data_IF_233343237941
#
_entry.id   IF_233343237941
#
_cell.length_a   1.000
_cell.length_b   1.000
_cell.length_c   1.000
_cell.angle_alpha   90.00
_cell.angle_beta   90.00
_cell.angle_gamma   90.00
#
_symmetry.space_group_name_H-M   'P 1'
#
loop_
_entity.id
_entity.type
_entity.pdbx_description
1 polymer ?
#
# COMPACT_ATOMS: atom_id res chain seq x y z
N UNK A 1 0.80 42.31 -15.37
CA UNK A 1 0.88 42.13 -14.13
C UNK A 1 1.15 40.39 -13.78
N UNK A 2 1.98 39.69 -13.08
CA UNK A 2 3.11 38.85 -13.24
C UNK A 2 2.13 37.89 -12.48
N UNK A 3 1.67 36.96 -13.17
CA UNK A 3 1.19 35.42 -12.39
C UNK A 3 2.81 34.42 -12.66
N UNK A 4 2.83 34.18 -11.22
CA UNK A 4 4.67 33.28 -11.39
C UNK A 4 3.64 31.80 -10.78
N UNK A 5 3.53 30.67 -11.63
CA UNK A 5 3.53 29.48 -11.05
C UNK A 5 4.47 28.77 -10.25
N UNK A 6 4.34 28.60 -9.05
CA UNK A 6 5.42 27.92 -8.62
C UNK A 6 5.51 26.36 -9.38
N UNK A 7 6.16 25.59 -9.02
CA UNK A 7 5.95 23.92 -9.22
C UNK A 7 5.62 23.17 -8.31
N UNK A 8 4.89 22.63 -8.54
CA UNK A 8 4.30 21.62 -7.05
C UNK A 8 5.27 20.38 -6.71
N UNK A 9 6.55 21.15 -5.63
CA UNK A 9 6.90 20.11 -5.09
C UNK A 9 6.39 19.82 -3.92
N UNK A 10 5.51 19.13 -3.42
CA UNK A 10 4.81 17.93 -1.93
C UNK A 10 4.66 17.42 -2.47
N UNK A 11 5.40 15.89 -2.19
CA UNK A 11 4.75 15.13 -1.15
C UNK A 11 3.17 14.26 -1.36
N UNK A 12 3.51 12.86 -1.30
CA UNK A 12 2.70 12.10 -1.51
C UNK A 12 3.49 10.49 -1.48
N UNK A 13 3.95 9.85 0.02
CA UNK A 13 4.01 9.10 0.15
C UNK A 13 3.06 8.21 0.50
N UNK A 14 2.23 7.04 -0.50
CA UNK A 14 1.90 5.76 -0.47
C UNK A 14 1.48 5.69 -1.31
N UNK A 15 2.00 4.57 -2.39
CA UNK A 15 1.49 4.20 -3.77
C UNK A 15 0.00 3.61 -3.09
N UNK A 16 -1.06 3.81 -2.62
CA UNK A 16 -2.59 3.03 -2.51
C UNK A 16 -2.65 2.47 -4.05
N UNK A 17 -2.75 1.11 -3.70
CA UNK A 17 -3.23 0.34 -4.79
C UNK A 17 -4.65 0.54 -5.69
N UNK A 18 -4.20 1.24 -6.69
CA UNK A 18 -5.13 1.73 -7.41
C UNK A 18 -6.24 0.83 -8.39
N UNK A 19 -6.96 0.14 -7.93
CA UNK A 19 -8.15 -0.29 -8.37
C UNK A 19 -8.87 1.06 -8.79
N UNK A 20 -9.31 0.88 -10.33
CA UNK A 20 -9.76 1.76 -10.97
C UNK A 20 -10.89 2.12 -10.31
N UNK A 21 -11.37 2.95 -9.34
CA UNK A 21 -12.52 3.49 -8.82
C UNK A 21 -12.63 4.70 -9.34
N UNK A 22 -14.03 4.72 -10.71
CA UNK A 22 -13.97 6.55 -11.48
C UNK A 22 -14.78 7.16 -10.21
N UNK A 23 -14.81 7.45 -9.08
CA UNK A 23 -15.20 8.45 -8.62
C UNK A 23 -16.44 9.48 -9.51
N UNK A 24 -17.00 9.79 -9.85
CA UNK A 24 -18.00 10.71 -10.78
C UNK A 24 -18.30 11.63 -9.71
N UNK A 25 -17.62 12.58 -9.21
CA UNK A 25 -18.79 14.26 -8.76
C UNK A 25 -18.42 15.56 -9.58
N UNK A 26 -19.05 15.43 -10.77
CA UNK A 26 -19.49 16.50 -11.66
C UNK A 26 -20.92 17.55 -11.38
N UNK A 27 -20.70 18.88 -11.40
CA UNK A 27 -20.38 19.67 -12.05
C UNK A 27 -18.97 20.74 -11.94
N UNK A 28 -17.68 20.47 -12.70
CA UNK A 28 -16.77 21.20 -13.11
C UNK A 28 -15.84 20.60 -14.13
N UNK A 29 -16.62 21.21 -15.31
CA UNK A 29 -15.27 20.63 -16.64
C UNK A 29 -13.82 21.08 -16.20
N UNK A 30 -13.19 20.75 -15.37
CA UNK A 30 -12.05 20.72 -15.58
C UNK A 30 -11.34 19.76 -17.18
N UNK A 31 -11.09 20.81 -17.99
CA UNK A 31 -10.22 19.99 -19.37
C UNK A 31 -9.70 18.87 -18.98
N UNK A 32 -9.82 17.78 -19.19
CA UNK A 32 -8.47 16.78 -19.22
C UNK A 32 -7.49 17.06 -19.69
N UNK A 33 -6.33 17.33 -18.77
CA UNK A 33 -5.04 17.85 -19.39
C UNK A 33 -4.82 16.55 -20.08
N UNK A 34 -4.80 16.57 -21.84
CA UNK A 34 -4.37 15.39 -22.24
C UNK A 34 -2.91 14.70 -21.96
N UNK A 35 -3.12 13.46 -21.43
CA UNK A 35 -1.87 12.56 -20.95
C UNK A 35 -0.92 12.56 -21.78
N UNK A 36 0.15 13.02 -21.44
CA UNK A 36 1.81 13.22 -22.20
C UNK A 36 1.91 11.89 -22.93
N UNK A 37 3.20 11.88 -24.36
CA UNK A 37 3.28 10.61 -24.92
C UNK A 37 3.32 9.40 -24.10
N UNK A 38 3.49 8.36 -24.46
CA UNK A 38 3.62 7.11 -23.89
C UNK A 38 4.86 6.79 -23.57
N UNK A 39 5.84 7.18 -22.73
CA UNK A 39 7.18 6.06 -22.61
C UNK A 39 7.27 4.71 -22.03
N UNK A 40 7.76 3.88 -23.32
CA UNK A 40 7.49 2.45 -23.16
C UNK A 40 9.23 2.33 -22.83
N UNK A 41 9.08 0.63 -21.84
CA UNK A 41 10.08 0.32 -21.74
C UNK A 41 10.50 -0.96 -22.49
N UNK A 42 11.55 -0.32 -23.37
CA UNK A 42 11.59 -1.40 -24.61
C UNK A 42 12.58 -2.81 -24.25
N UNK A 43 12.45 -3.09 -22.88
CA UNK A 43 12.81 -4.53 -22.70
C UNK A 43 12.24 -5.09 -21.56
N UNK A 44 11.46 -5.80 -21.79
CA UNK A 44 10.20 -6.51 -21.36
C UNK A 44 10.48 -7.05 -19.76
N UNK A 45 10.35 -6.71 -18.55
CA UNK A 45 9.76 -7.92 -17.47
C UNK A 45 9.88 -9.05 -17.43
N UNK A 46 10.10 -10.50 -17.12
CA UNK A 46 9.61 -11.44 -16.88
C UNK A 46 8.71 -11.59 -16.32
N UNK A 47 8.34 -11.71 -15.18
CA UNK A 47 7.10 -11.48 -14.42
C UNK A 47 6.92 -10.26 -13.26
N UNK A 48 6.41 -9.38 -13.95
CA UNK A 48 6.74 -8.32 -13.08
C UNK A 48 5.63 -8.16 -11.81
N UNK A 49 6.46 -7.75 -10.48
CA UNK A 49 5.15 -7.76 -9.34
C UNK A 49 4.94 -6.32 -9.21
N UNK A 50 4.99 -6.13 -7.58
CA UNK A 50 5.42 -4.64 -7.34
C UNK A 50 5.91 -3.63 -8.09
N UNK A 51 5.83 -2.16 -7.94
CA UNK A 51 6.64 -1.26 -9.09
C UNK A 51 6.46 -0.30 -7.75
N UNK A 52 7.35 1.28 -7.95
CA UNK A 52 7.45 2.13 -7.28
C UNK A 52 8.48 3.21 -8.28
N UNK A 53 7.45 4.70 -8.06
CA UNK A 53 8.32 5.78 -8.49
C UNK A 53 9.23 6.46 -7.54
N UNK A 54 10.70 6.99 -7.67
CA UNK A 54 11.08 7.55 -6.53
C UNK A 54 12.59 8.25 -7.54
N UNK A 55 12.93 9.31 -7.12
CA UNK A 55 14.68 10.06 -7.25
C UNK A 55 15.64 9.04 -7.14
N UNK A 56 15.63 7.94 -7.47
CA UNK A 56 16.78 6.77 -7.04
C UNK A 56 18.91 7.72 -6.93
N UNK A 57 18.80 7.77 -7.80
CA UNK A 57 20.05 8.89 -8.28
C UNK A 57 20.23 9.92 -7.94
N UNK A 58 19.19 10.94 -7.37
CA UNK A 58 19.73 12.21 -6.83
C UNK A 58 19.49 13.27 -7.97
N UNK A 59 18.99 13.00 -9.06
CA UNK A 59 19.43 13.71 -9.91
C UNK A 59 17.86 15.00 -10.82
N UNK A 60 16.76 14.75 -10.25
CA UNK A 60 15.55 15.31 -9.63
C UNK A 60 14.21 14.54 -10.80
N UNK A 61 14.83 13.63 -11.37
CA UNK A 61 13.66 12.68 -12.03
C UNK A 61 13.53 11.43 -11.07
N UNK A 62 12.01 10.82 -11.73
CA UNK A 62 11.34 9.83 -10.91
C UNK A 62 11.78 8.94 -11.62
N UNK A 63 12.77 7.47 -10.82
CA UNK A 63 12.80 6.63 -11.72
C UNK A 63 11.97 5.67 -11.94
N UNK A 64 11.95 4.22 -12.31
CA UNK A 64 11.00 3.35 -11.99
C UNK A 64 11.68 2.44 -11.21
N UNK A 65 11.51 1.71 -10.49
CA UNK A 65 11.95 0.22 -8.95
C UNK A 65 10.85 -0.72 -9.58
N UNK A 66 10.81 -2.29 -9.76
CA UNK A 66 9.94 -2.82 -9.90
C UNK A 66 10.59 -4.36 -9.44
N UNK A 67 9.68 -5.24 -8.64
CA UNK A 67 10.40 -6.52 -8.71
C UNK A 67 9.67 -7.42 -9.89
N UNK A 68 11.02 -8.46 -10.37
CA UNK A 68 10.78 -9.51 -11.31
C UNK A 68 10.93 -10.53 -10.67
N UNK A 69 9.22 -10.96 -10.91
CA UNK A 69 9.66 -12.72 -10.03
C UNK A 69 10.04 -13.64 -11.18
N UNK A 70 10.38 -13.78 -12.35
CA UNK A 70 11.09 -13.94 -13.55
C UNK A 70 12.49 -14.08 -13.25
N UNK A 71 13.25 -13.04 -12.58
CA UNK A 71 14.33 -13.00 -12.37
C UNK A 71 15.12 -13.08 -10.74
N UNK A 72 13.61 -12.99 -10.04
CA UNK A 72 14.19 -12.85 -8.74
C UNK A 72 14.83 -11.99 -7.82
N UNK A 73 14.52 -10.91 -8.57
CA UNK A 73 15.46 -9.34 -8.71
C UNK A 73 14.70 -8.31 -8.29
N UNK A 74 14.91 -7.53 -7.47
CA UNK A 74 14.69 -5.94 -8.03
C UNK A 74 15.01 -5.35 -9.17
N UNK A 75 14.47 -4.69 -10.02
CA UNK A 75 15.09 -3.85 -11.07
C UNK A 75 14.98 -2.36 -10.88
N UNK A 76 15.63 -1.98 -11.12
CA UNK A 76 15.71 -0.11 -11.21
C UNK A 76 15.93 0.38 -12.86
N UNK A 77 15.03 1.40 -13.03
CA UNK A 77 14.87 1.77 -14.42
C UNK A 77 15.13 3.04 -14.25
N UNK A 78 16.60 3.74 -14.54
CA UNK A 78 16.87 5.12 -14.52
C UNK A 78 15.97 6.15 -15.98
N UNK A 79 14.94 7.44 -15.38
CA UNK A 79 14.84 8.03 -15.88
C UNK A 79 15.56 9.16 -16.91
N UNK A 80 15.85 8.70 -18.20
CA UNK A 80 16.67 9.69 -18.43
C UNK A 80 16.49 11.28 -18.58
N UNK A 81 17.27 12.27 -19.03
CA UNK A 81 16.90 13.65 -19.29
C UNK A 81 16.15 13.75 -20.75
N UNK A 82 16.13 12.90 -21.70
CA UNK A 82 15.66 12.54 -22.93
C UNK A 82 14.18 12.01 -22.72
N UNK A 83 14.01 12.25 -21.88
CA UNK A 83 12.17 11.60 -21.56
C UNK A 83 12.07 10.20 -21.66
N UNK A 84 13.21 9.20 -22.07
CA UNK A 84 13.57 7.84 -22.41
C UNK A 84 14.36 7.13 -20.77
N UNK A 85 13.68 5.88 -20.88
CA UNK A 85 14.30 4.77 -19.71
C UNK A 85 15.69 3.89 -20.27
N UNK A 86 16.30 4.37 -19.44
CA UNK A 86 17.77 3.36 -19.60
C UNK A 86 17.59 2.13 -19.41
N UNK A 87 18.15 1.08 -19.84
CA UNK A 87 18.29 -0.19 -19.47
C UNK A 87 17.92 -1.03 -18.19
N UNK A 88 17.55 -1.74 -17.84
CA UNK A 88 16.82 -2.21 -16.70
C UNK A 88 18.16 -2.84 -16.12
N UNK A 89 18.34 -2.11 -15.02
CA UNK A 89 19.85 -2.58 -13.88
C UNK A 89 19.73 -3.58 -12.72
N UNK A 90 19.42 -4.47 -11.98
CA UNK A 90 19.60 -4.58 -10.84
C UNK A 90 20.14 -3.94 -9.50
N UNK A 91 18.69 -3.51 -8.37
CA UNK A 91 18.83 -2.77 -7.80
C UNK A 91 20.10 -2.61 -6.94
N UNK A 92 19.86 -4.50 -6.51
CA UNK A 92 20.26 -5.35 -4.97
C UNK A 92 20.91 -6.52 -5.72
N UNK A 93 22.65 -6.54 -5.08
CA UNK A 93 22.84 -8.39 -5.55
C UNK A 93 21.66 -9.35 -4.80
N UNK A 94 21.04 -9.31 -4.73
CA UNK A 94 20.54 -10.37 -3.79
C UNK A 94 19.39 -10.42 -4.86
N UNK A 95 19.26 -11.86 -5.22
CA UNK A 95 18.08 -12.45 -5.84
C UNK A 95 17.30 -13.59 -5.03
N UNK A 96 16.14 -12.79 -4.44
CA UNK A 96 15.25 -13.42 -2.95
C UNK A 96 14.00 -13.31 -3.71
N UNK A 97 13.36 -13.10 -4.94
CA UNK A 97 12.03 -13.05 -5.30
C UNK A 97 11.05 -12.51 -4.84
N UNK A 98 11.12 -11.58 -4.99
CA UNK A 98 10.38 -10.10 -3.74
C UNK A 98 8.91 -9.75 -4.77
N UNK A 99 7.98 -10.12 -3.61
CA UNK A 99 6.55 -9.69 -4.06
C UNK A 99 5.83 -8.45 -4.26
N UNK A 100 6.40 -7.79 -2.80
CA UNK A 100 5.91 -6.39 -2.60
C UNK A 100 7.23 -5.61 -2.34
N UNK A 101 7.22 -4.39 -2.28
CA UNK A 101 7.99 -3.68 -1.80
C UNK A 101 7.08 -1.90 -1.64
N UNK A 102 7.62 -1.74 -0.34
CA UNK A 102 7.56 -0.43 0.18
C UNK A 102 8.46 0.77 0.41
N UNK A 103 8.60 1.65 0.47
CA UNK A 103 9.30 2.76 0.95
C UNK A 103 8.47 3.03 2.39
N UNK A 104 9.87 3.80 2.80
CA UNK A 104 10.16 4.97 4.15
C UNK A 104 11.44 4.87 4.66
N UNK A 105 11.43 5.32 5.80
CA UNK A 105 12.25 5.90 6.19
C UNK A 105 13.17 5.27 7.62
N UNK A 106 13.15 3.98 7.61
CA UNK A 106 13.23 2.68 8.61
C UNK A 106 14.34 2.36 9.35
N UNK A 107 15.33 3.32 9.11
CA UNK A 107 16.34 3.91 10.49
C UNK A 107 16.42 4.86 10.89
N UNK A 108 15.73 5.63 10.53
CA UNK A 108 15.40 7.42 10.91
C UNK A 108 16.70 8.49 10.46
N UNK A 109 17.20 7.71 9.57
CA UNK A 109 18.94 8.54 9.01
C UNK A 109 18.26 9.83 7.82
N UNK A 110 16.50 9.76 7.78
CA UNK A 110 16.15 10.73 6.84
C UNK A 110 15.75 10.80 5.19
N UNK A 111 16.62 9.48 5.12
CA UNK A 111 16.23 9.10 3.57
C UNK A 111 15.46 7.84 3.60
N UNK A 112 14.88 7.71 2.28
CA UNK A 112 14.01 6.66 2.31
C UNK A 112 14.63 5.17 1.81
N UNK A 113 14.10 4.59 2.67
CA UNK A 113 14.66 2.74 2.20
C UNK A 113 13.65 1.87 1.42
N UNK A 114 13.73 0.96 1.33
CA UNK A 114 13.08 -0.43 0.32
C UNK A 114 12.57 -1.10 1.40
N UNK A 115 11.49 -1.62 2.10
CA UNK A 115 11.25 -2.78 2.63
C UNK A 115 10.62 -3.98 1.60
N UNK A 116 10.29 -5.18 2.08
CA UNK A 116 9.78 -6.42 0.71
C UNK A 116 9.93 -7.52 1.13
N UNK A 117 8.98 -8.30 0.88
CA UNK A 117 8.66 -10.17 1.10
C UNK A 117 9.94 -10.64 0.08
N UNK A 118 11.18 -11.31 0.62
CA UNK A 118 11.78 -12.12 -0.46
C UNK A 118 11.47 -13.75 -0.07
N UNK A 119 10.67 -14.05 -1.12
CA UNK A 119 10.51 -15.56 -1.07
C UNK A 119 11.63 -16.78 -0.35
N UNK A 120 12.71 -16.26 -0.22
CA UNK A 120 13.87 -17.16 0.47
C UNK A 120 14.05 -16.50 1.65
N UNK A 121 14.12 -15.14 1.70
CA UNK A 121 15.17 -14.55 2.97
C UNK A 121 13.44 -14.05 4.09
N UNK A 122 12.49 -14.03 3.67
CA UNK A 122 11.20 -13.68 4.73
C UNK A 122 10.97 -11.85 4.24
N UNK A 123 10.72 -11.01 5.55
CA UNK A 123 11.10 -9.47 5.23
C UNK A 123 12.50 -9.28 5.13
N UNK A 124 12.49 -8.34 3.91
CA UNK A 124 14.41 -7.76 3.03
C UNK A 124 13.68 -6.20 3.41
N UNK A 125 14.65 -5.79 4.23
CA UNK A 125 15.25 -4.33 4.07
C UNK A 125 16.20 -4.09 3.03
N UNK A 126 16.40 -2.99 2.71
CA UNK A 126 17.41 -2.59 1.84
C UNK A 126 17.10 -0.85 1.93
N UNK A 127 18.53 -1.06 2.65
CA UNK A 127 18.93 0.63 3.05
C UNK A 127 19.42 1.48 2.13
N UNK A 128 19.13 2.62 1.57
CA UNK A 128 19.62 3.76 1.13
C UNK A 128 21.17 4.49 1.77
N UNK A 129 21.70 4.40 1.11
CA UNK A 129 23.31 4.91 1.80
C UNK A 129 23.19 6.05 0.35
N UNK A 130 24.35 6.83 1.38
CA UNK A 130 25.36 7.89 0.10
C UNK A 130 26.11 6.84 -1.36
N UNK A 131 25.92 5.69 -1.10
CA UNK A 131 26.64 4.93 -2.12
C UNK A 131 25.95 4.48 -3.05
N UNK A 132 24.40 4.69 -2.94
CA UNK A 132 23.23 4.07 -3.49
C UNK A 132 22.42 2.38 -2.17
N UNK A 133 21.75 1.99 -2.81
CA UNK A 133 20.63 0.58 -1.96
C UNK A 133 21.79 -0.62 -1.56
N UNK A 134 21.57 -1.17 -0.51
CA UNK A 134 22.34 -1.95 0.13
C UNK A 134 21.08 -3.24 1.09
N UNK A 135 21.27 -4.04 0.74
CA UNK A 135 20.39 -4.76 1.14
C UNK A 135 20.84 -5.30 2.21
N UNK A 136 19.78 -5.68 3.47
CA UNK A 136 19.96 -6.36 4.76
C UNK A 136 18.90 -7.32 4.82
N UNK A 137 19.44 -8.43 4.61
CA UNK A 137 18.28 -10.17 4.52
C UNK A 137 18.39 -9.48 6.21
N UNK A 138 17.37 -9.09 6.46
CA UNK A 138 16.42 -9.86 7.98
C UNK A 138 15.91 -11.10 7.73
N UNK A 139 16.13 -12.38 8.30
CA UNK A 139 15.55 -13.27 8.78
C UNK A 139 14.61 -13.47 9.99
N UNK A 140 13.52 -12.43 9.67
CA UNK A 140 12.67 -12.26 10.60
C UNK A 140 11.26 -13.04 10.48
N UNK A 141 11.55 -14.45 10.56
CA UNK A 141 10.47 -15.52 10.76
C UNK A 141 10.38 -16.41 9.54
N UNK A 142 11.03 -17.59 9.20
CA UNK A 142 10.57 -18.20 8.76
C UNK A 142 9.22 -18.71 8.12
N UNK A 143 8.64 -18.47 8.50
CA UNK A 143 7.03 -17.64 8.56
C UNK A 143 6.27 -17.44 7.43
N UNK A 144 7.09 -16.23 7.44
CA UNK A 144 6.48 -15.29 6.21
C UNK A 144 6.38 -15.37 4.80
N UNK A 145 6.17 -16.78 4.57
CA UNK A 145 5.94 -17.56 3.20
C UNK A 145 4.68 -17.13 2.66
N UNK A 146 3.72 -15.90 2.84
CA UNK A 146 2.50 -16.11 2.57
C UNK A 146 1.93 -14.53 2.68
N UNK A 147 2.97 -14.07 3.13
CA UNK A 147 2.57 -12.10 3.03
C UNK A 147 1.66 -11.98 1.80
N UNK A 148 0.37 -11.38 1.92
CA UNK A 148 -0.02 -10.91 0.07
C UNK A 148 0.03 -9.56 0.71
N UNK A 149 0.62 -8.40 1.50
CA UNK A 149 0.54 -7.28 1.58
C UNK A 149 0.94 -7.01 2.58
N UNK A 150 1.43 -5.62 2.62
CA UNK A 150 2.35 -5.43 3.49
C UNK A 150 2.39 -3.77 3.42
N UNK A 151 2.39 -3.09 4.39
CA UNK A 151 2.49 -1.64 4.68
C UNK A 151 3.54 -0.66 5.99
N UNK A 152 3.88 0.14 6.27
CA UNK A 152 4.46 0.76 7.00
C UNK A 152 3.67 1.81 7.84
N UNK A 153 3.96 1.67 8.98
CA UNK A 153 2.92 2.95 10.00
C UNK A 153 3.93 2.99 11.27
N UNK A 154 4.17 3.72 11.92
CA UNK A 154 4.40 3.81 13.29
C UNK A 154 2.70 3.35 14.13
N UNK A 155 3.42 2.25 15.13
CA UNK A 155 2.02 1.60 15.64
C UNK A 155 2.02 2.13 16.54
N UNK A 156 3.26 2.18 17.58
CA UNK A 156 2.97 2.63 19.00
C UNK A 156 3.79 3.92 19.28
N UNK A 157 3.90 4.85 18.52
CA UNK A 157 3.89 5.90 18.77
C UNK A 157 5.45 6.63 18.74
N UNK A 158 6.63 5.58 18.99
CA UNK A 158 7.58 6.02 18.61
C UNK A 158 8.12 6.72 17.96
N UNK A 159 7.92 7.16 16.60
CA UNK A 159 8.15 7.89 15.99
C UNK A 159 8.62 6.85 14.68
N UNK A 160 9.16 5.68 15.02
CA UNK A 160 9.79 4.93 14.08
C UNK A 160 9.05 3.61 13.03
N UNK A 161 8.97 3.63 11.95
CA UNK A 161 8.29 2.77 11.00
C UNK A 161 8.01 1.72 11.40
N UNK A 162 7.22 0.68 11.80
CA UNK A 162 6.71 -0.55 12.05
C UNK A 162 6.19 -1.10 10.39
N UNK A 163 6.34 -2.51 10.51
CA UNK A 163 5.58 -2.95 9.47
C UNK A 163 4.64 -4.12 9.56
N UNK A 164 3.66 -3.46 8.90
CA UNK A 164 2.09 -4.07 9.24
C UNK A 164 2.06 -5.05 8.02
N UNK A 165 1.90 -6.11 8.35
CA UNK A 165 2.19 -7.98 7.60
C UNK A 165 0.19 -8.37 7.57
N UNK A 166 -0.08 -8.10 6.22
CA UNK A 166 -1.53 -8.98 5.92
C UNK A 166 -1.06 -10.78 5.38
N UNK A 167 -1.78 -11.51 5.36
CA UNK A 167 -0.98 -13.10 5.18
C UNK A 167 -2.11 -13.92 4.13
N UNK A 168 -2.10 -14.77 4.04
CA UNK A 168 -3.23 -15.42 3.70
C UNK A 168 -2.77 -17.30 4.55
N UNK A 169 -3.70 -17.82 4.79
CA UNK A 169 -4.13 -18.52 5.96
C UNK A 169 -3.56 -20.14 4.83
N UNK A 170 -3.63 -20.20 4.12
CA UNK A 170 -3.16 -21.38 3.14
C UNK A 170 -1.70 -21.86 3.55
N UNK A 171 -1.01 -21.23 4.37
CA UNK A 171 0.27 -21.77 4.20
C UNK A 171 0.11 -22.53 6.00
N UNK A 172 1.27 -23.27 6.36
CA UNK A 172 1.68 -24.30 7.00
C UNK A 172 2.65 -23.93 8.31
N UNK A 173 2.39 -24.13 9.44
CA UNK A 173 1.81 -24.11 10.34
C UNK A 173 0.29 -23.38 11.42
N UNK A 174 -0.65 -22.46 11.36
CA UNK A 174 -1.14 -22.61 12.56
C UNK A 174 -1.07 -21.16 13.09
N UNK A 175 -0.46 -20.05 12.68
CA UNK A 175 -0.60 -18.53 13.25
C UNK A 175 -2.05 -18.31 12.44
N UNK A 176 -2.93 -18.31 13.26
CA UNK A 176 -4.11 -17.64 12.99
C UNK A 176 -3.86 -16.11 12.41
N UNK A 177 -2.77 -15.22 12.25
CA UNK A 177 -2.73 -14.13 11.88
C UNK A 177 -2.64 -13.83 10.63
N UNK A 178 -4.33 -12.81 10.32
CA UNK A 178 -4.23 -12.59 8.95
C UNK A 178 -3.99 -11.12 9.11
N UNK A 179 -3.69 -10.51 9.90
CA UNK A 179 -2.90 -9.43 10.30
C UNK A 179 -1.99 -9.07 11.35
N UNK A 180 -0.94 -8.56 11.15
CA UNK A 180 0.21 -8.88 12.09
C UNK A 180 1.30 -7.80 11.85
N UNK A 181 1.65 -7.16 12.88
CA UNK A 181 3.02 -6.16 12.96
C UNK A 181 4.22 -6.76 13.40
N UNK A 182 5.71 -6.08 13.03
CA UNK A 182 6.83 -5.83 14.04
C UNK A 182 7.16 -4.81 14.09
N UNK A 183 7.34 -4.10 15.50
CA UNK A 183 7.96 -3.58 15.63
C UNK A 183 9.55 -3.28 15.43
N UNK A 184 9.72 -1.85 15.01
CA UNK A 184 11.00 -1.23 14.68
C UNK A 184 11.41 -0.92 15.88
N UNK A 185 12.55 -0.74 15.88
CA UNK A 185 13.81 0.17 17.13
C UNK A 185 14.21 1.07 16.54
N UNK A 186 13.97 2.09 15.36
CA UNK A 186 14.65 3.30 14.73
C UNK A 186 15.83 2.84 14.24
N UNK A 187 16.08 1.68 14.24
CA UNK A 187 17.55 1.42 13.44
C UNK A 187 17.41 0.10 12.28
N UNK A 188 16.10 -0.49 11.78
CA UNK A 188 15.83 -1.69 11.45
C UNK A 188 16.17 -2.49 11.31
N UNK A 189 15.87 -2.58 13.18
CA UNK A 189 16.10 -3.96 13.89
C UNK A 189 14.71 -4.75 13.66
N UNK A 190 13.67 -5.33 13.91
CA UNK A 190 12.45 -5.85 13.48
C UNK A 190 12.24 -6.91 14.33
N UNK A 191 11.82 -6.47 15.74
CA UNK A 191 10.88 -7.45 17.01
C UNK A 191 10.27 -8.61 16.35
N UNK A 192 9.91 -9.19 17.65
CA UNK A 192 8.62 -10.39 17.33
C UNK A 192 7.38 -9.97 16.81
N UNK A 193 6.80 -11.19 15.92
CA UNK A 193 5.65 -10.85 15.21
C UNK A 193 4.72 -10.53 16.70
N UNK A 194 3.89 -9.51 16.51
CA UNK A 194 2.57 -9.20 17.17
C UNK A 194 1.62 -9.98 16.43
N UNK A 195 0.34 -10.51 16.71
CA UNK A 195 -0.96 -10.66 15.91
C UNK A 195 -1.69 -9.90 16.46
N UNK A 196 -2.51 -8.90 15.05
CA UNK A 196 -3.54 -8.72 15.72
C UNK A 196 -5.29 -8.56 15.30
N UNK A 197 -4.88 -9.58 13.92
CA UNK A 197 -6.45 -9.86 13.76
C UNK A 197 -5.90 -11.31 13.00
N UNK A 198 -6.85 -12.30 12.93
CA UNK A 198 -6.90 -13.83 12.98
C UNK A 198 -7.61 -14.97 13.72
N UNK A 199 -8.07 -16.11 13.58
CA UNK A 199 -8.82 -16.59 13.93
C UNK A 199 -8.38 -18.11 13.19
N UNK A 200 -8.62 -19.29 14.26
CA UNK A 200 -8.40 -20.75 14.35
C UNK A 200 -8.92 -21.10 13.33
N UNK A 201 -9.97 -20.70 12.25
CA UNK A 201 -10.47 -21.50 10.78
C UNK A 201 -9.75 -21.35 9.73
N UNK A 202 -9.33 -22.74 9.31
CA UNK A 202 -8.39 -22.98 8.16
C UNK A 202 -9.49 -22.38 6.54
N UNK A 203 -8.74 -21.80 5.84
CA UNK A 203 -8.93 -21.37 4.54
C UNK A 203 -9.76 -20.17 4.30
N UNK A 204 -9.56 -19.41 5.12
CA UNK A 204 -10.08 -17.67 5.35
C UNK A 204 -9.20 -17.42 4.19
N UNK A 205 -10.30 -16.01 3.36
CA UNK A 205 -9.68 -15.51 2.03
C UNK A 205 -8.39 -14.59 2.46
N UNK A 206 -7.80 -13.86 1.57
CA UNK A 206 -6.59 -12.73 2.26
C UNK A 206 -7.80 -11.57 2.34
N UNK A 207 -6.97 -11.13 4.00
CA UNK A 207 -7.10 -9.92 4.19
C UNK A 207 -6.62 -8.81 3.32
N UNK A 208 -7.34 -7.38 3.02
CA UNK A 208 -6.85 -6.31 2.42
C UNK A 208 -7.06 -5.12 3.81
N UNK A 209 -6.35 -4.76 4.11
CA UNK A 209 -6.02 -3.49 4.92
C UNK A 209 -5.46 -2.19 4.97
N UNK A 210 -6.00 -1.62 5.56
CA UNK A 210 -5.06 -0.28 5.42
C UNK A 210 -4.52 0.70 6.84
N UNK A 211 -3.51 0.97 7.11
CA UNK A 211 -2.57 1.22 8.30
C UNK A 211 -2.68 2.96 8.14
N UNK A 212 -3.64 3.58 8.98
CA UNK A 212 -3.62 5.52 8.90
C UNK A 212 -4.02 5.66 10.06
N UNK A 213 -3.79 6.67 10.77
CA UNK A 213 -4.39 7.11 12.06
C UNK A 213 -5.63 8.24 11.38
N UNK A 214 -6.70 7.44 11.65
CA UNK A 214 -7.99 7.70 11.14
C UNK A 214 -8.87 8.61 12.44
N UNK A 215 -8.28 8.86 13.43
CA UNK A 215 -8.96 9.47 14.61
C UNK A 215 -8.27 10.75 14.93
N UNK A 216 -6.96 10.81 13.71
CA UNK A 216 -6.09 12.40 14.09
C UNK A 216 -5.39 12.64 15.74
N UNK A 217 -5.73 11.35 16.45
CA UNK A 217 -5.16 11.23 17.67
C UNK A 217 -3.43 11.04 17.73
N UNK A 218 -2.85 10.80 16.85
CA UNK A 218 -1.55 10.29 16.47
C UNK A 218 -1.20 8.51 16.55
N UNK A 219 -2.07 7.91 16.73
CA UNK A 219 -2.45 6.79 16.50
C UNK A 219 -2.46 5.94 15.86
N UNK A 220 -1.88 5.03 15.25
CA UNK A 220 -2.03 4.55 13.56
C UNK A 220 -3.08 3.43 13.97
N UNK A 221 -4.33 3.29 13.56
CA UNK A 221 -5.77 2.34 13.37
C UNK A 221 -5.39 1.14 12.63
N UNK A 222 -6.12 0.24 12.05
CA UNK A 222 -6.50 -1.08 10.61
C UNK A 222 -7.49 -0.53 10.34
N UNK A 223 -7.79 -0.44 9.36
CA UNK A 223 -9.22 -0.75 8.19
C UNK A 223 -8.63 -2.43 7.76
N UNK A 224 -9.26 -3.04 7.89
CA UNK A 224 -9.56 -4.16 7.30
C UNK A 224 -11.02 -4.45 6.83
N UNK A 225 -10.69 -5.38 5.23
CA UNK A 225 -11.49 -5.68 4.54
C UNK A 225 -11.60 -7.43 4.86
N UNK A 226 -12.72 -8.10 5.41
CA UNK A 226 -12.24 -9.33 5.48
C UNK A 226 -13.93 -10.35 5.58
N UNK A 227 -13.96 -11.79 5.19
CA UNK A 227 -15.25 -12.13 5.37
C UNK A 227 -16.76 -11.42 5.07
N UNK A 228 -16.77 -10.48 4.19
CA UNK A 228 -17.45 -9.80 3.49
C UNK A 228 -18.19 -8.19 4.69
N UNK A 229 -17.13 -8.16 5.34
CA UNK A 229 -17.11 -6.87 6.35
C UNK A 229 -15.85 -6.14 5.95
N UNK A 230 -16.48 -4.83 6.51
CA UNK A 230 -15.19 -3.68 6.40
C UNK A 230 -15.11 -3.38 8.34
N UNK A 231 -13.92 -3.62 8.86
CA UNK A 231 -14.29 -2.96 10.58
C UNK A 231 -12.85 -2.23 10.57
N UNK A 232 -12.99 -1.42 11.30
CA UNK A 232 -11.97 -0.82 11.89
C UNK A 232 -11.18 -1.97 13.44
N UNK A 233 -9.85 -1.60 13.66
CA UNK A 233 -9.49 -2.22 14.49
C UNK A 233 -8.82 -1.18 15.58
N UNK A 234 -9.55 -0.65 15.84
CA UNK A 234 -8.55 0.83 17.14
C UNK A 234 -7.51 0.16 17.77
N UNK A 235 -6.65 1.34 17.45
CA UNK A 235 -5.11 1.24 18.53
C UNK A 235 -5.44 2.27 19.58
N UNK A 236 -4.90 1.65 20.72
CA UNK A 236 -4.52 2.70 21.92
C UNK A 236 -3.31 3.58 21.88
N UNK A 237 -2.24 3.54 20.77
CA UNK A 237 -1.05 4.11 20.36
C UNK A 237 -0.51 3.37 21.05
N UNK A 238 -0.06 2.40 21.65
CA UNK A 238 1.08 1.52 22.09
C UNK A 238 1.16 0.20 21.12
N UNK A 239 0.63 -0.05 20.13
CA UNK A 239 0.39 -1.23 19.47
C UNK A 239 -0.90 -2.20 20.09
N UNK A 240 -1.32 -1.50 21.27
CA UNK A 240 -2.54 -2.55 21.57
C UNK A 240 -3.82 -2.01 21.17
N UNK A 241 -3.99 -3.62 20.07
CA UNK A 241 -5.41 -3.14 19.52
C UNK A 241 -6.58 -4.00 20.08
N UNK A 242 -7.76 -2.96 20.18
CA UNK A 242 -9.08 -3.88 20.56
C UNK A 242 -9.73 -4.11 19.81
N UNK A 243 -11.16 -4.74 20.34
CA UNK A 243 -11.67 -5.60 19.29
C UNK A 243 -12.39 -4.81 17.66
N UNK A 244 -12.97 -5.61 16.93
CA UNK A 244 -13.20 -4.95 15.94
C UNK A 244 -14.13 -4.27 16.18
N UNK A 245 -14.65 -2.49 15.36
CA UNK A 245 -15.66 -2.27 15.03
C UNK A 245 -16.05 -1.85 13.28
N UNK A 246 -17.22 -2.80 13.26
CA UNK A 246 -17.42 -2.91 11.96
C UNK A 246 -18.66 -2.21 11.24
N UNK A 247 -17.92 -1.42 10.53
CA UNK A 247 -18.16 -0.02 9.98
C UNK A 247 -19.52 -0.57 8.60
N UNK A 248 -18.87 -1.26 7.68
CA UNK A 248 -19.61 -1.63 6.59
C UNK A 248 -19.97 -3.38 6.60
N UNK A 249 -21.02 -3.61 5.98
CA UNK A 249 -21.19 -5.23 6.12
C UNK A 249 -21.34 -5.16 4.16
N UNK A 250 -20.42 -5.34 3.53
CA UNK A 250 -20.16 -5.07 1.94
C UNK A 250 -18.53 -5.05 1.53
N UNK A 251 -17.97 -6.29 1.25
CA UNK A 251 -16.56 -6.04 1.31
C UNK A 251 -16.17 -5.88 -0.43
N UNK A 252 -15.89 -4.84 -1.00
CA UNK A 252 -15.31 -3.78 -2.09
C UNK A 252 -14.08 -3.33 -1.49
N UNK A 253 -13.03 -3.38 -2.77
CA UNK A 253 -11.99 -2.23 -2.11
C UNK A 253 -12.21 -1.13 -1.86
N UNK A 254 -11.23 -0.54 -0.63
CA UNK A 254 -10.83 0.20 0.35
C UNK A 254 -10.09 1.47 -0.39
N UNK A 255 -10.87 2.85 -0.19
CA UNK A 255 -9.73 3.93 -0.44
C UNK A 255 -9.81 4.68 0.79
N UNK A 256 -8.67 5.48 1.11
CA UNK A 256 -9.07 6.58 1.72
C UNK A 256 -8.58 7.99 1.45
N UNK A 257 -9.02 9.15 1.57
CA UNK A 257 -8.93 10.42 1.16
C UNK A 257 -10.12 11.24 1.88
N UNK A 258 -8.93 12.52 1.80
CA UNK A 258 -9.68 13.73 2.71
C UNK A 258 -10.86 14.44 1.69
N UNK A 259 -12.33 13.58 1.32
CA UNK A 259 -12.95 14.06 0.36
C UNK A 259 -13.77 15.43 1.05
N UNK A 260 -14.03 15.40 2.27
CA UNK A 260 -14.89 16.23 3.51
C UNK A 260 -14.54 17.74 3.28
N UNK A 261 -12.94 17.89 3.38
CA UNK A 261 -11.81 19.09 3.36
C UNK A 261 -11.51 19.38 5.07
N UNK A 262 -11.52 18.66 6.00
CA UNK A 262 -12.16 18.61 7.58
C UNK A 262 -10.51 18.27 8.15
N UNK A 263 -9.61 17.57 7.27
CA UNK A 263 -8.18 17.21 7.21
C UNK A 263 -8.25 15.71 7.80
N UNK A 264 -9.67 15.21 8.05
CA UNK A 264 -9.31 13.89 8.03
C UNK A 264 -9.58 12.41 7.24
N UNK A 265 -9.40 11.62 7.14
CA UNK A 265 -8.99 10.45 5.84
C UNK A 265 -10.38 9.70 5.91
N UNK A 266 -11.20 9.90 4.92
CA UNK A 266 -12.96 9.43 5.02
C UNK A 266 -12.45 8.76 4.17
N UNK A 267 -13.43 7.00 4.17
CA UNK A 267 -13.58 5.37 3.88
C UNK A 267 -14.44 5.59 2.73
N UNK A 268 -13.70 5.25 1.63
CA UNK A 268 -14.50 4.72 0.60
C UNK A 268 -14.20 3.39 0.38
N UNK A 269 -15.57 2.46 0.22
CA UNK A 269 -15.82 0.80 -0.46
C UNK A 269 -16.32 1.29 -1.77
N UNK A 270 -16.74 0.40 -2.46
CA UNK A 270 -16.43 -0.47 -3.86
C UNK A 270 -17.30 -1.39 -3.66
N UNK A 271 -18.76 -1.72 -3.01
CA UNK A 271 -19.70 -2.67 -3.88
C UNK A 271 -19.89 -3.02 -4.53
N UNK A 272 -19.86 -3.93 -5.26
CA UNK A 272 -20.43 -4.13 -6.64
C UNK A 272 -21.91 -5.27 -6.21
N UNK A 273 -23.35 -4.72 -6.37
CA UNK A 273 -24.49 -4.75 -6.39
C UNK A 273 -24.74 -5.51 -7.95
N UNK A 274 -25.18 -6.48 -8.42
CA UNK A 274 -25.59 -6.88 -9.33
C UNK A 274 -27.01 -6.64 -9.27
N UNK A 275 -27.94 -5.78 -9.82
CA UNK A 275 -29.33 -5.97 -9.43
C UNK A 275 -29.70 -6.36 -11.15
N UNK A 276 -30.56 -7.44 -10.91
CA UNK A 276 -31.37 -8.22 -11.60
C UNK A 276 -31.38 -7.23 -13.16
N UNK A 277 -31.97 -7.44 -14.64
CA UNK A 277 -32.54 -7.14 -15.74
C UNK A 277 -33.66 -6.82 -15.26
N UNK A 278 -34.45 -5.46 -15.75
CA UNK A 278 -35.81 -5.93 -15.77
C UNK A 278 -35.72 -5.11 -17.78
N UNK A 279 -36.16 -5.97 -18.64
CA UNK A 279 -35.89 -6.15 -20.11
C UNK A 279 -37.36 -5.24 -20.13
N UNK A 280 -37.31 -3.94 -20.43
CA UNK A 280 -38.10 -3.21 -20.90
C UNK A 280 -37.77 -3.13 -23.19
N UNK A 281 -38.73 -3.01 -23.81
CA UNK A 281 -38.73 -2.87 -25.44
C UNK A 281 -37.59 -2.18 -26.01
N UNK A 282 -36.09 -2.34 -26.10
CA UNK A 282 -35.38 -1.30 -26.29
C UNK A 282 -34.23 -0.59 -25.40
N UNK A 283 -33.58 -1.07 -24.79
CA UNK A 283 -32.17 -0.08 -24.23
C UNK A 283 -31.48 -1.55 -24.40
N UNK A 284 -30.08 -0.09 -24.88
CA UNK A 284 -28.79 -1.12 -24.73
C UNK A 284 -28.84 -1.46 -23.25
N UNK A 285 -27.73 -2.58 -22.68
CA UNK A 285 -27.16 -2.47 -21.41
C UNK A 285 -25.98 -2.07 -21.24
N UNK A 286 -26.06 -1.35 -20.00
CA UNK A 286 -24.90 -0.55 -19.73
C UNK A 286 -24.52 -1.15 -18.14
N UNK A 287 -23.42 -1.38 -17.60
CA UNK A 287 -23.12 -1.77 -16.87
C UNK A 287 -22.96 -0.93 -16.09
N UNK A 288 -23.65 -0.65 -14.55
CA UNK A 288 -22.96 0.40 -13.81
C UNK A 288 -22.57 0.13 -12.10
N UNK A 289 -21.23 0.30 -11.97
CA UNK A 289 -21.08 0.10 -10.64
C UNK A 289 -21.20 1.46 -10.00
N UNK A 290 -22.43 0.40 -8.65
CA UNK A 290 -22.58 1.71 -7.47
C UNK A 290 -21.08 1.89 -6.59
N UNK A 291 -20.78 3.01 -6.31
CA UNK A 291 -19.88 2.81 -5.09
C UNK A 291 -20.88 3.63 -3.69
N UNK A 292 -20.51 3.29 -3.13
CA UNK A 292 -21.13 3.63 -1.88
C UNK A 292 -20.05 4.44 -1.11
N UNK A 293 -19.92 6.15 -1.22
CA UNK A 293 -19.38 6.60 -0.26
C UNK A 293 -20.14 7.01 1.06
N UNK A 294 -19.60 6.14 1.90
CA UNK A 294 -20.72 6.83 3.29
C UNK A 294 -19.63 7.50 3.93
N UNK A 295 -20.00 9.20 3.98
CA UNK A 295 -19.17 9.50 4.78
C UNK A 295 -19.41 9.99 6.51
N UNK A 296 -18.64 9.37 7.52
CA UNK A 296 -18.70 9.58 8.51
C UNK A 296 -17.53 9.84 9.06
N UNK A 297 -17.65 10.82 10.09
CA UNK A 297 -16.47 11.03 11.03
C UNK A 297 -16.85 10.25 11.88
N UNK A 298 -15.53 9.41 12.42
CA UNK A 298 -15.42 9.33 13.93
C UNK A 298 -15.17 9.89 14.91
N UNK A 299 -16.20 11.12 15.01
CA UNK A 299 -16.34 11.70 16.27
C UNK A 299 -17.27 11.06 17.40
N UNK A 300 -15.74 10.42 18.01
CA UNK A 300 -16.29 10.11 19.66
C UNK A 300 -16.92 11.13 20.45
N UNK A 301 -18.14 11.94 20.13
CA UNK A 301 -19.01 12.99 20.66
C UNK A 301 -20.33 12.14 21.54
N UNK A 302 -19.95 11.46 22.33
CA UNK A 302 -21.36 11.43 23.64
C UNK A 302 -22.04 10.26 23.33
#
# INVERSE_FOLDING_TARGET
MNARFFPLDAFIPNAARIGLCTAVLLPAIAAQTPFGPIISLNQPARSPGSMMVEDVNGDGRLDLIYSDNGRDEIMWVERLATDEFAPPKQLTQLSSGISVVRRGDIDGDGDADLIGMGAQHGLLWIERTAQGFRAFPQVVGPWLRSVTDLQLADIDADGDLDVVLARHHNAVPASAALVSFLRNDGTGNFGSQTIVYGGSTPNLPSVEFIAEDLSGDGATELIAAHNGQVFVLPNAGDGSFQSPVVLDSGAGPMLLEDVTGDGLSDLGSCFAVLRRRFRGPGGSSGIQRVCALEAGSLDNGG
#
